data_IF_401171652856
#
_entry.id   IF_401171652856
#
_cell.length_a   1.000
_cell.length_b   1.000
_cell.length_c   1.000
_cell.angle_alpha   90.00
_cell.angle_beta   90.00
_cell.angle_gamma   90.00
#
_symmetry.space_group_name_H-M   'P 1'
#
loop_
_entity.id
_entity.type
_entity.pdbx_description
1 polymer ?
#
# COMPACT_ATOMS: atom_id res chain seq x y z
N UNK A 1 -11.72 -18.65 -10.58
CA UNK A 1 -12.40 -18.75 -9.91
C UNK A 1 -11.73 -17.96 -8.43
N UNK A 2 -11.46 -16.89 -8.46
CA UNK A 2 -11.12 -15.63 -7.79
C UNK A 2 -11.81 -15.56 -6.84
N UNK A 3 -12.17 -16.32 -5.86
CA UNK A 3 -13.75 -15.75 -4.63
C UNK A 3 -12.78 -15.23 -3.41
N UNK A 4 -12.03 -15.64 -2.95
CA UNK A 4 -11.58 -15.41 -1.70
C UNK A 4 -10.92 -14.23 -1.23
N UNK A 5 -9.63 -13.68 -1.98
CA UNK A 5 -9.30 -12.28 -2.36
C UNK A 5 -10.46 -11.56 -2.73
N UNK A 6 -10.94 -11.31 -3.22
CA UNK A 6 -12.43 -11.11 -3.55
C UNK A 6 -14.11 -10.47 -2.63
N UNK A 7 -13.61 -11.18 -1.70
CA UNK A 7 -14.14 -11.71 -0.37
C UNK A 7 -13.26 -10.73 1.01
N UNK A 8 -12.15 -10.24 1.15
CA UNK A 8 -11.25 -9.83 1.98
C UNK A 8 -11.23 -8.60 2.30
N UNK A 9 -11.09 -8.31 0.92
CA UNK A 9 -11.22 -6.64 0.45
C UNK A 9 -12.56 -6.01 0.81
N UNK A 10 -13.59 -7.35 0.49
CA UNK A 10 -15.35 -6.54 0.62
C UNK A 10 -15.82 -6.52 2.15
N UNK A 11 -15.41 -7.98 2.73
CA UNK A 11 -15.99 -7.92 4.46
C UNK A 11 -15.90 -6.92 5.14
N UNK A 12 -15.43 -5.59 4.71
CA UNK A 12 -15.60 -4.49 5.86
C UNK A 12 -16.59 -3.44 5.73
N UNK A 13 -17.99 -4.22 5.16
CA UNK A 13 -18.83 -3.30 4.97
C UNK A 13 -19.45 -3.46 6.61
N UNK A 14 -19.04 -2.80 7.57
CA UNK A 14 -19.95 -3.12 8.96
C UNK A 14 -20.63 -4.15 9.07
N UNK A 15 -20.23 -4.56 10.74
CA UNK A 15 -20.35 -4.81 11.87
C UNK A 15 -19.10 -5.27 13.00
N UNK A 16 -19.29 -4.82 13.77
CA UNK A 16 -18.87 -4.79 15.53
C UNK A 16 -17.92 -3.80 16.26
N UNK A 17 -18.30 -2.97 16.45
CA UNK A 17 -17.54 -2.11 17.89
C UNK A 17 -17.84 -2.93 19.25
N UNK A 18 -17.41 -3.02 20.44
CA UNK A 18 -15.89 -3.29 20.59
C UNK A 18 -15.76 -3.85 22.37
N UNK A 19 -14.65 -3.90 23.02
CA UNK A 19 -14.61 -3.46 24.49
C UNK A 19 -13.54 -5.24 24.92
N UNK A 20 -12.73 -4.82 25.39
CA UNK A 20 -11.95 -4.22 26.66
C UNK A 20 -10.83 -4.82 27.35
N UNK A 21 -9.49 -4.09 27.48
CA UNK A 21 -8.87 -4.41 28.50
C UNK A 21 -7.33 -5.10 28.05
N UNK A 22 -6.12 -5.31 28.89
CA UNK A 22 -5.28 -3.85 29.55
C UNK A 22 -3.54 -4.03 30.28
N UNK A 23 -2.98 -4.11 29.92
CA UNK A 23 -1.54 -3.42 30.59
C UNK A 23 -0.76 -5.29 31.36
N UNK A 24 0.52 -4.54 31.74
CA UNK A 24 1.82 -4.28 30.86
C UNK A 24 3.57 -5.86 30.73
N UNK A 25 4.10 -5.71 30.49
CA UNK A 25 5.44 -6.63 30.63
C UNK A 25 6.61 -6.25 30.09
N UNK A 26 7.04 -5.50 30.55
CA UNK A 26 8.91 -5.28 30.77
C UNK A 26 10.13 -5.91 29.81
N UNK A 27 10.85 -5.46 29.62
CA UNK A 27 12.01 -5.34 28.26
C UNK A 27 12.83 -6.00 29.33
N UNK A 28 13.77 -7.31 28.58
CA UNK A 28 15.14 -7.78 28.63
C UNK A 28 15.52 -8.03 27.32
N UNK A 29 16.28 -7.10 26.62
CA UNK A 29 17.57 -7.32 25.50
C UNK A 29 18.97 -7.96 25.87
N UNK A 30 19.24 -8.94 25.79
CA UNK A 30 20.60 -9.68 26.11
C UNK A 30 20.67 -10.16 24.63
N UNK A 31 22.01 -9.32 24.10
CA UNK A 31 22.59 -9.88 22.95
C UNK A 31 23.12 -10.92 23.08
N UNK A 32 22.95 -11.99 22.39
CA UNK A 32 23.23 -13.01 21.98
C UNK A 32 23.07 -13.42 20.35
N UNK A 33 23.47 -14.11 19.21
CA UNK A 33 23.10 -14.19 18.11
C UNK A 33 21.72 -16.02 17.94
N UNK A 34 21.04 -15.81 17.19
CA UNK A 34 20.14 -17.19 17.79
C UNK A 34 20.60 -18.09 16.57
N UNK A 35 21.00 -19.67 16.12
CA UNK A 35 20.66 -20.33 15.63
C UNK A 35 19.00 -20.48 15.63
N UNK A 36 18.82 -20.88 14.75
CA UNK A 36 17.15 -21.01 14.67
C UNK A 36 16.20 -21.76 15.76
N UNK A 37 15.29 -21.06 15.71
CA UNK A 37 14.55 -21.34 16.98
C UNK A 37 13.47 -22.93 16.77
N UNK A 38 13.28 -23.84 17.66
CA UNK A 38 12.58 -24.72 17.73
C UNK A 38 11.08 -24.24 17.20
N UNK A 39 10.11 -25.20 16.25
CA UNK A 39 8.87 -24.56 16.39
C UNK A 39 7.88 -24.65 17.56
N UNK A 40 7.03 -23.65 17.47
CA UNK A 40 6.10 -23.44 18.88
C UNK A 40 4.98 -24.71 18.26
N UNK A 41 4.04 -25.48 19.50
CA UNK A 41 3.11 -26.64 19.25
C UNK A 41 1.78 -25.61 18.13
N UNK A 42 1.68 -26.85 17.19
CA UNK A 42 0.27 -26.35 16.73
C UNK A 42 -0.75 -26.30 17.00
N UNK A 43 -1.47 -24.88 17.03
CA UNK A 43 -2.83 -24.82 17.06
C UNK A 43 -3.84 -24.90 15.73
N UNK A 44 -4.98 -25.64 16.09
CA UNK A 44 -5.68 -26.25 15.08
C UNK A 44 -5.44 -25.21 13.81
N UNK A 45 -5.70 -25.58 12.58
CA UNK A 45 -5.70 -24.65 11.72
C UNK A 45 -7.20 -24.21 10.75
N UNK A 46 -7.73 -23.24 11.01
CA UNK A 46 -9.15 -23.38 10.06
C UNK A 46 -8.33 -23.54 8.86
N UNK A 47 -8.83 -23.88 8.14
CA UNK A 47 -8.27 -24.32 6.94
C UNK A 47 -8.79 -22.75 5.44
N UNK A 48 -8.01 -21.75 6.35
CA UNK A 48 -8.66 -20.99 5.02
C UNK A 48 -7.56 -21.00 4.02
N UNK A 49 -8.75 -20.83 2.54
CA UNK A 49 -8.26 -21.81 1.61
C UNK A 49 -6.97 -20.32 0.67
N UNK A 50 -6.21 -20.39 0.91
CA UNK A 50 -4.32 -19.54 0.42
C UNK A 50 -5.25 -18.72 -1.10
N UNK A 51 -4.48 -17.61 -1.17
CA UNK A 51 -5.04 -17.17 -1.94
C UNK A 51 -4.12 -17.71 -3.05
N UNK A 52 -4.41 -18.05 -4.77
CA UNK A 52 -3.40 -18.03 -5.29
C UNK A 52 -1.92 -17.41 -5.19
N UNK A 53 -0.61 -17.58 -5.68
CA UNK A 53 0.31 -17.12 -5.32
C UNK A 53 0.09 -16.02 -6.48
N UNK A 54 0.84 -14.94 -6.15
CA UNK A 54 0.71 -13.94 -7.24
C UNK A 54 2.66 -14.12 -8.26
N UNK A 55 2.12 -14.88 -9.25
CA UNK A 55 3.14 -15.55 -10.65
C UNK A 55 4.40 -14.40 -10.02
N UNK A 56 5.79 -14.85 -9.80
CA UNK A 56 6.68 -14.49 -9.84
C UNK A 56 7.89 -15.41 -10.99
N UNK A 57 8.77 -14.90 -11.30
CA UNK A 57 9.28 -15.27 -12.17
C UNK A 57 10.04 -16.12 -11.22
N UNK A 58 10.28 -16.47 -9.81
CA UNK A 58 10.91 -16.75 -8.90
C UNK A 58 9.94 -18.16 -8.31
N UNK A 59 8.70 -17.96 -8.40
CA UNK A 59 7.70 -18.91 -7.73
C UNK A 59 8.30 -20.12 -7.37
N UNK A 60 8.88 -20.75 -8.44
CA UNK A 60 9.74 -22.16 -8.43
C UNK A 60 11.25 -21.82 -7.83
N UNK A 61 11.63 -21.04 -7.29
CA UNK A 61 13.09 -21.28 -6.94
C UNK A 61 13.40 -22.33 -5.82
N UNK A 62 14.76 -22.80 -5.22
CA UNK A 62 14.64 -22.72 -4.43
C UNK A 62 15.21 -21.88 -3.17
N UNK A 63 14.98 -22.26 -2.05
CA UNK A 63 15.14 -21.17 -1.12
C UNK A 63 16.67 -20.49 -1.19
N UNK A 64 17.30 -21.59 -1.21
CA UNK A 64 19.03 -20.92 -0.75
C UNK A 64 19.19 -19.75 -2.41
N UNK A 65 18.65 -20.19 -3.26
CA UNK A 65 18.53 -18.97 -4.75
C UNK A 65 17.96 -18.12 -4.22
N UNK A 66 16.66 -18.74 -3.82
CA UNK A 66 15.75 -17.60 -3.74
C UNK A 66 16.23 -16.11 -2.86
N UNK A 67 16.70 -17.01 -1.62
CA UNK A 67 17.76 -15.84 -0.40
C UNK A 67 18.80 -15.08 -0.59
N UNK A 68 19.57 -16.21 -1.97
CA UNK A 68 20.90 -15.48 -2.39
C UNK A 68 20.51 -13.63 -3.35
N UNK A 69 19.50 -13.69 -4.01
CA UNK A 69 18.68 -13.03 -4.66
C UNK A 69 17.86 -11.80 -3.79
N UNK A 70 17.21 -12.16 -3.06
CA UNK A 70 16.74 -11.18 -2.16
C UNK A 70 17.44 -10.32 -1.20
N UNK A 71 18.54 -11.30 -1.07
CA UNK A 71 19.95 -10.42 0.10
C UNK A 71 20.63 -9.33 -1.26
N UNK A 72 20.72 -10.03 -2.24
CA UNK A 72 21.21 -8.97 -3.03
C UNK A 72 20.53 -7.50 -3.86
N UNK A 73 19.54 -7.82 -2.88
CA UNK A 73 18.52 -6.20 -3.16
C UNK A 73 17.18 -6.72 -4.71
N UNK A 74 17.47 -7.99 -5.15
CA UNK A 74 16.23 -8.00 -5.80
C UNK A 74 14.60 -7.97 -5.18
N UNK A 75 14.02 -6.87 -5.87
CA UNK A 75 12.70 -6.61 -5.45
C UNK A 75 11.48 -7.68 -5.34
N UNK A 76 11.75 -8.27 -7.03
CA UNK A 76 10.84 -9.45 -6.65
C UNK A 76 11.50 -10.81 -5.64
N UNK A 77 12.25 -10.82 -6.05
CA UNK A 77 12.60 -11.91 -5.02
C UNK A 77 12.62 -11.64 -3.39
N UNK A 78 12.78 -9.96 -2.84
CA UNK A 78 12.49 -10.15 -1.64
C UNK A 78 10.70 -10.16 -1.48
N UNK A 79 10.31 -10.04 -2.49
CA UNK A 79 8.61 -10.41 -2.21
C UNK A 79 8.08 -11.45 -2.41
N UNK A 80 8.63 -12.49 -3.20
CA UNK A 80 8.28 -13.64 -3.08
C UNK A 80 8.72 -14.37 -1.70
N UNK A 81 10.16 -14.07 -1.44
CA UNK A 81 10.76 -14.57 0.04
C UNK A 81 9.47 -14.32 1.19
N UNK A 82 8.79 -13.06 1.36
CA UNK A 82 7.78 -12.80 1.88
C UNK A 82 6.53 -13.00 1.61
N UNK A 83 6.22 -13.69 0.71
CA UNK A 83 5.29 -14.33 0.22
C UNK A 83 5.45 -15.51 1.30
N UNK A 84 6.44 -16.42 0.51
CA UNK A 84 6.70 -17.73 1.33
C UNK A 84 6.38 -17.92 2.54
N UNK A 85 7.14 -16.72 3.31
CA UNK A 85 6.49 -17.13 4.80
C UNK A 85 5.39 -16.42 5.04
N UNK A 86 4.41 -15.55 4.25
CA UNK A 86 3.06 -15.56 4.95
C UNK A 86 2.60 -16.59 4.93
N UNK A 87 2.26 -17.37 3.90
CA UNK A 87 1.34 -18.00 3.13
C UNK A 87 1.80 -19.71 3.60
N UNK A 88 3.52 -19.99 4.05
CA UNK A 88 3.69 -20.78 4.23
C UNK A 88 4.40 -22.04 3.50
N UNK A 89 4.79 -21.00 1.95
CA UNK A 89 5.02 -22.13 0.68
C UNK A 89 6.11 -22.66 0.40
N UNK A 90 6.25 -23.68 0.51
CA UNK A 90 7.85 -24.54 0.79
C UNK A 90 8.67 -24.06 2.12
N UNK A 91 8.36 -23.29 3.10
CA UNK A 91 8.69 -22.99 3.82
C UNK A 91 7.55 -22.64 5.21
N UNK A 92 8.31 -23.07 6.52
CA UNK A 92 6.98 -22.72 7.52
C UNK A 92 6.40 -21.40 7.83
N UNK A 93 4.87 -21.24 8.00
CA UNK A 93 4.38 -19.77 8.41
C UNK A 93 5.33 -18.84 9.07
N UNK A 94 5.87 -17.77 8.79
CA UNK A 94 6.37 -16.39 9.83
C UNK A 94 6.44 -15.29 9.65
N UNK A 95 5.30 -14.88 9.74
CA UNK A 95 4.58 -13.25 9.59
C UNK A 95 5.57 -12.76 10.24
N UNK A 96 7.10 -12.65 10.84
CA UNK A 96 7.80 -11.83 11.47
C UNK A 96 8.71 -12.00 10.04
N UNK A 97 8.90 -12.79 9.81
CA UNK A 97 10.15 -13.11 8.43
C UNK A 97 9.24 -12.26 6.87
N UNK A 98 8.13 -12.69 7.26
CA UNK A 98 7.27 -12.41 5.73
C UNK A 98 7.14 -10.61 6.26
N UNK A 99 7.11 -10.07 7.36
CA UNK A 99 6.84 -8.20 7.11
C UNK A 99 8.00 -7.81 6.88
N UNK A 100 9.20 -8.36 7.46
CA UNK A 100 10.54 -7.88 7.53
C UNK A 100 11.15 -8.10 5.90
N UNK A 101 10.62 -8.98 5.01
CA UNK A 101 11.19 -9.21 3.91
C UNK A 101 9.78 -8.23 2.83
N UNK A 102 9.16 -8.01 3.18
CA UNK A 102 8.04 -7.53 2.88
C UNK A 102 7.58 -5.97 2.83
N UNK A 103 8.58 -5.41 3.84
CA UNK A 103 8.96 -4.01 3.98
C UNK A 103 10.17 -3.55 3.41
N UNK A 104 11.59 -4.42 3.11
CA UNK A 104 12.72 -3.83 2.50
C UNK A 104 11.66 -3.99 1.17
N UNK A 105 11.07 -4.62 0.22
CA UNK A 105 10.67 -4.49 -0.96
C UNK A 105 9.56 -3.42 -0.66
N UNK A 106 8.60 -3.15 -0.25
CA UNK A 106 7.68 -2.06 -0.06
C UNK A 106 8.99 -0.91 -0.11
N UNK A 107 9.51 -0.63 0.83
CA UNK A 107 10.76 0.61 1.02
C UNK A 107 10.81 1.07 -0.39
N UNK A 108 11.12 0.62 -1.04
CA UNK A 108 11.93 0.48 -2.52
C UNK A 108 11.21 0.54 -3.74
N UNK A 109 9.60 0.54 -3.06
CA UNK A 109 8.60 0.62 -3.99
C UNK A 109 8.01 -0.29 -4.79
N UNK A 110 8.04 -1.79 -4.11
CA UNK A 110 7.92 -2.81 -4.59
C UNK A 110 6.42 -3.06 -4.33
N UNK A 111 5.01 -2.42 -5.20
CA UNK A 111 3.68 -2.35 -5.29
C UNK A 111 3.09 -3.37 -4.83
N UNK A 112 2.99 -4.43 -5.58
CA UNK A 112 2.61 -5.52 -4.45
C UNK A 112 2.90 -5.96 -3.07
N UNK A 113 4.23 -5.39 -2.98
CA UNK A 113 4.91 -5.52 -1.56
C UNK A 113 4.45 -4.89 -0.65
N UNK A 114 4.10 -3.35 -0.78
CA UNK A 114 3.48 -2.98 -0.04
C UNK A 114 2.01 -2.66 0.33
N UNK A 115 1.18 -3.59 -0.86
CA UNK A 115 0.00 -3.55 -0.65
C UNK A 115 -0.54 -4.96 0.24
N UNK A 116 0.24 -6.20 0.19
CA UNK A 116 0.44 -7.21 1.14
C UNK A 116 0.42 -6.80 2.19
N UNK A 117 1.65 -6.15 2.43
CA UNK A 117 2.69 -5.13 3.65
C UNK A 117 1.09 -4.79 4.20
N UNK A 118 0.48 -3.70 4.14
CA UNK A 118 -0.85 -2.73 4.36
C UNK A 118 -2.01 -3.66 4.80
N UNK A 119 -2.65 -4.56 3.90
CA UNK A 119 -3.47 -5.56 4.26
C UNK A 119 -3.20 -6.82 6.00
N UNK A 120 -1.89 -6.62 5.77
CA UNK A 120 -1.12 -7.80 6.82
C UNK A 120 -1.60 -7.25 8.22
N UNK A 121 -0.60 -5.49 8.27
CA UNK A 121 -0.97 -4.72 9.01
C UNK A 121 -2.53 -4.06 9.73
N UNK A 122 -3.22 -3.89 8.74
CA UNK A 122 -4.59 -3.90 8.87
C UNK A 122 -5.76 -4.99 9.63
N UNK A 123 -5.43 -6.31 9.18
CA UNK A 123 -5.96 -7.26 9.36
C UNK A 123 -5.89 -7.86 10.58
N UNK A 124 -4.51 -7.87 11.45
CA UNK A 124 -3.62 -8.49 12.28
C UNK A 124 -3.57 -9.74 12.30
N UNK A 125 -3.49 -10.57 11.42
CA UNK A 125 -3.69 -11.96 11.12
C UNK A 125 -2.26 -12.27 11.46
N UNK A 126 -2.07 -12.76 12.59
CA UNK A 126 -0.53 -13.64 13.11
C UNK A 126 0.57 -12.60 13.15
N UNK A 127 -0.04 -11.56 13.26
CA UNK A 127 0.93 -9.92 13.79
C UNK A 127 -0.42 -9.22 14.27
N UNK A 128 0.34 -7.97 15.44
CA UNK A 128 -0.22 -7.48 15.83
C UNK A 128 -0.64 -6.92 15.31
N UNK A 129 -2.13 -5.64 15.03
CA UNK A 129 -2.87 -4.81 14.19
C UNK A 129 -1.34 -3.89 14.34
N UNK A 130 -1.64 -2.61 13.17
CA UNK A 130 -0.97 -1.49 13.39
C UNK A 130 -1.35 -1.13 12.37
N UNK A 131 -2.15 -0.43 12.58
CA UNK A 131 -3.32 0.58 11.69
C UNK A 131 -2.30 1.97 11.47
N UNK A 132 -1.39 2.71 12.20
CA UNK A 132 -0.43 3.53 11.87
C UNK A 132 0.56 3.28 10.85
N UNK A 133 1.05 2.24 11.04
CA UNK A 133 1.97 1.73 9.64
C UNK A 133 0.93 1.21 8.70
N UNK A 134 -0.06 0.77 8.71
CA UNK A 134 -1.13 0.60 7.86
C UNK A 134 -1.82 1.88 6.79
N UNK A 135 -2.16 2.49 7.66
CA UNK A 135 -2.28 3.83 6.91
C UNK A 135 -0.88 4.50 6.20
N UNK A 136 0.37 4.51 6.73
CA UNK A 136 1.27 5.20 5.97
C UNK A 136 1.43 4.21 4.50
N UNK A 137 1.25 2.94 4.72
CA UNK A 137 1.47 2.26 3.19
C UNK A 137 0.08 2.67 2.73
N UNK A 138 -0.87 2.73 3.14
CA UNK A 138 -2.42 3.02 2.53
C UNK A 138 -1.96 4.25 1.56
N UNK A 139 -1.44 5.37 2.30
CA UNK A 139 -1.08 6.17 1.46
C UNK A 139 -0.15 6.45 0.91
N UNK A 140 0.75 5.65 0.84
CA UNK A 140 2.26 5.86 -0.09
C UNK A 140 1.54 5.32 -1.81
N UNK A 141 0.55 3.84 -1.47
CA UNK A 141 -0.02 3.29 -2.63
C UNK A 141 -1.01 4.33 -3.42
N UNK A 142 -1.63 5.02 -2.78
CA UNK A 142 -2.63 5.51 -3.07
C UNK A 142 -2.46 6.84 -3.94
N UNK A 143 -0.86 7.39 -3.29
CA UNK A 143 -0.43 8.60 -4.04
C UNK A 143 0.58 7.82 -5.04
N UNK A 144 0.78 6.74 -5.13
CA UNK A 144 1.79 6.15 -6.82
C UNK A 144 0.20 5.98 -7.61
N UNK A 145 -0.82 6.22 -7.29
CA UNK A 145 -2.00 5.86 -8.38
C UNK A 145 -2.63 4.66 -8.39
N UNK A 146 -2.08 3.68 -7.32
CA UNK A 146 -2.47 2.53 -7.15
C UNK A 146 -3.80 2.37 -6.77
N UNK A 147 -5.14 1.87 -7.46
CA UNK A 147 -6.59 1.80 -7.28
C UNK A 147 -7.03 0.96 -5.91
N UNK A 148 -6.24 -0.40 -5.64
CA UNK A 148 -6.57 -0.89 -4.36
C UNK A 148 -5.94 0.03 -3.32
N UNK A 149 -4.65 0.38 -3.19
CA UNK A 149 -3.92 1.98 -2.44
C UNK A 149 -5.01 2.66 -1.90
N UNK A 150 -5.65 3.16 -3.13
CA UNK A 150 -7.09 4.56 -3.04
C UNK A 150 -7.72 3.86 -2.36
N UNK A 151 -8.57 2.94 -2.46
CA UNK A 151 -9.84 2.48 -1.69
C UNK A 151 -9.76 2.20 -0.34
N UNK A 152 -8.53 1.49 -0.13
CA UNK A 152 -7.88 0.80 1.27
C UNK A 152 -7.70 2.33 2.07
N UNK A 153 -7.37 3.35 1.61
CA UNK A 153 -6.77 4.85 2.52
C UNK A 153 -8.03 5.52 3.05
N UNK A 154 -9.20 5.26 1.31
CA UNK A 154 -10.37 6.03 1.64
C UNK A 154 -11.07 5.29 2.92
N UNK A 155 -11.19 3.81 3.23
CA UNK A 155 -11.62 3.33 4.13
C UNK A 155 -11.21 3.60 5.22
N UNK A 156 -9.76 3.48 5.56
CA UNK A 156 -9.24 4.40 6.64
C UNK A 156 -9.08 5.47 7.52
N UNK A 157 -10.09 6.33 6.36
CA UNK A 157 -10.34 7.67 6.67
C UNK A 157 -11.59 7.90 7.15
N UNK A 158 -12.54 6.48 6.39
CA UNK A 158 -14.29 7.09 6.84
C UNK A 158 -14.45 6.07 8.09
N UNK A 159 -13.26 5.48 8.49
CA UNK A 159 -13.46 4.45 10.00
C UNK A 159 -12.66 5.02 11.18
N UNK A 160 -11.49 5.90 10.63
CA UNK A 160 -10.68 6.54 11.57
C UNK A 160 -9.23 5.88 12.01
N UNK A 161 -9.00 4.70 11.35
CA UNK A 161 -7.87 3.96 11.73
C UNK A 161 -6.59 4.32 11.06
N UNK A 162 -5.64 4.61 12.23
CA UNK A 162 -4.31 5.07 12.34
C UNK A 162 -3.88 6.75 11.74
N UNK A 163 -5.92 6.99 11.53
CA UNK A 163 -5.83 8.48 11.45
C UNK A 163 -7.48 8.79 12.07
N UNK A 164 -7.41 10.50 12.32
CA UNK A 164 -8.49 11.14 12.50
C UNK A 164 -9.72 10.49 11.88
N UNK A 165 -11.11 10.22 11.72
CA UNK A 165 -12.27 9.77 11.14
C UNK A 165 -12.75 11.51 10.19
N UNK A 166 -12.05 11.01 9.12
CA UNK A 166 -12.50 12.14 7.85
C UNK A 166 -13.29 11.64 6.49
N UNK A 167 -14.74 12.32 6.87
CA UNK A 167 -15.40 11.78 5.71
C UNK A 167 -15.14 12.46 4.63
N UNK A 168 -14.86 13.72 3.91
CA UNK A 168 -13.93 14.73 3.01
C UNK A 168 -13.15 14.14 2.10
N UNK A 169 -11.99 13.34 3.34
CA UNK A 169 -11.08 12.64 2.50
C UNK A 169 -11.28 11.62 2.00
N UNK A 170 -11.83 10.64 2.48
CA UNK A 170 -12.80 9.34 2.38
C UNK A 170 -13.13 9.18 1.23
N UNK A 171 -14.07 9.85 0.92
CA UNK A 171 -15.00 10.38 -0.40
C UNK A 171 -13.47 10.92 -1.51
N UNK A 172 -13.16 12.01 -1.07
CA UNK A 172 -12.27 12.65 -2.20
C UNK A 172 -11.23 11.33 -2.91
N UNK A 173 -11.06 10.35 -1.75
CA UNK A 173 -9.96 8.69 -2.20
C UNK A 173 -11.11 7.50 -2.67
N UNK A 174 -12.27 7.79 -2.50
CA UNK A 174 -13.38 6.61 -3.30
C UNK A 174 -13.28 7.08 -4.46
N UNK A 175 -13.51 8.58 -4.61
CA UNK A 175 -13.68 9.37 -6.02
C UNK A 175 -12.75 9.30 -7.14
N UNK A 176 -11.36 9.67 -6.74
CA UNK A 176 -10.15 9.53 -7.16
C UNK A 176 -10.26 7.55 -7.66
N UNK A 177 -10.68 6.77 -7.12
CA UNK A 177 -10.38 5.93 -6.98
C UNK A 177 -11.14 4.72 -8.05
N UNK A 178 -12.50 5.41 -8.70
CA UNK A 178 -13.87 5.45 -9.22
C UNK A 178 -13.90 5.87 -10.32
N UNK A 179 -13.10 6.75 -10.60
CA UNK A 179 -12.42 7.29 -11.75
C UNK A 179 -11.97 6.67 -12.61
N UNK A 180 -12.98 6.31 -13.73
CA UNK A 180 -12.30 5.94 -14.89
C UNK A 180 -10.74 6.88 -15.36
N UNK A 181 -9.74 5.83 -15.64
CA UNK A 181 -8.16 6.61 -16.44
C UNK A 181 -8.42 6.06 -17.79
N UNK A 182 -8.73 7.04 -18.86
CA UNK A 182 -8.40 7.10 -20.13
C UNK A 182 -7.40 6.44 -20.73
N UNK A 183 -7.40 5.32 -21.29
CA UNK A 183 -6.64 4.61 -22.49
C UNK A 183 -5.73 3.22 -21.35
N UNK A 184 -6.31 3.18 -19.89
CA UNK A 184 -5.34 1.95 -19.55
C UNK A 184 -7.11 1.43 -18.91
N UNK A 185 -6.34 0.03 -19.79
CA UNK A 185 -7.34 -1.50 -19.01
C UNK A 185 -6.77 -1.38 -18.09
N UNK A 186 -7.84 -2.15 -16.79
CA UNK A 186 -7.49 -2.37 -15.53
C UNK A 186 -7.54 -3.72 -15.51
N UNK A 187 -6.61 -4.37 -14.60
CA UNK A 187 -6.39 -5.51 -13.88
C UNK A 187 -7.55 -6.17 -13.66
N UNK A 188 -7.80 -7.16 -12.93
CA UNK A 188 -9.46 -7.75 -12.04
C UNK A 188 -9.19 -6.89 -10.59
N UNK A 189 -8.21 -6.87 -10.58
CA UNK A 189 -7.94 -6.39 -8.65
C UNK A 189 -8.12 -4.84 -8.75
N UNK A 190 -7.71 -4.29 -9.62
CA UNK A 190 -8.12 -2.52 -9.91
C UNK A 190 -9.45 -2.58 -9.83
N UNK A 191 -10.22 -3.12 -11.37
CA UNK A 191 -11.63 -2.85 -11.48
C UNK A 191 -12.71 -3.38 -10.56
N UNK A 192 -12.26 -4.48 -9.59
CA UNK A 192 -12.76 -4.57 -8.29
C UNK A 192 -12.93 -3.72 -7.45
N UNK A 193 -11.78 -2.91 -7.68
CA UNK A 193 -11.03 -1.90 -6.56
C UNK A 193 -11.92 -0.22 -6.73
N UNK A 194 -12.40 -0.46 -7.88
CA UNK A 194 -12.88 1.22 -9.04
C UNK A 194 -14.65 0.75 -8.62
N UNK A 195 -15.20 -0.56 -8.64
CA UNK A 195 -16.48 -0.87 -8.50
C UNK A 195 -16.96 -0.65 -6.92
N UNK A 196 -15.51 -0.99 -6.12
CA UNK A 196 -15.99 -0.95 -4.98
C UNK A 196 -15.93 0.42 -3.74
N UNK A 197 -14.99 1.41 -4.44
CA UNK A 197 -15.19 2.85 -4.15
C UNK A 197 -16.08 3.23 -5.09
N UNK A 198 -16.37 3.25 -5.90
CA UNK A 198 -18.03 3.53 -6.94
C UNK A 198 -19.07 3.42 -5.25
N UNK A 199 -19.07 2.20 -5.24
CA UNK A 199 -20.11 2.05 -3.63
C UNK A 199 -19.77 2.66 -2.72
N UNK A 200 -18.79 2.96 -2.19
CA UNK A 200 -17.91 3.66 -1.28
C UNK A 200 -18.29 4.35 -1.14
N UNK A 201 -18.28 5.68 -2.24
CA UNK A 201 -18.27 6.63 -2.58
C UNK A 201 -19.85 7.65 -2.38
N UNK A 202 -20.46 6.66 -2.55
CA UNK A 202 -21.66 6.85 -3.10
C UNK A 202 -22.63 6.37 -1.70
N UNK A 203 -22.17 5.79 -0.58
CA UNK A 203 -22.67 5.54 0.50
C UNK A 203 -21.71 7.08 1.70
N UNK A 204 -20.80 7.36 1.23
CA UNK A 204 -19.96 8.63 1.82
C UNK A 204 -20.64 9.83 1.22
N UNK A 205 -20.70 10.19 0.21
CA UNK A 205 -22.21 11.17 0.02
C UNK A 205 -23.35 11.11 0.81
N UNK A 206 -23.74 9.84 0.49
CA UNK A 206 -25.11 9.85 2.02
C UNK A 206 -25.01 10.43 2.81
N UNK A 207 -23.81 10.45 4.02
CA UNK A 207 -23.53 11.00 4.76
C UNK A 207 -22.63 12.24 5.20
N UNK A 208 -22.66 13.24 4.22
CA UNK A 208 -22.13 14.68 3.62
C UNK A 208 -22.74 15.55 3.79
N UNK A 209 -22.94 16.91 3.73
CA UNK A 209 -23.47 17.77 3.79
C UNK A 209 -23.02 18.14 2.32
N UNK A 210 -23.68 18.73 1.39
CA UNK A 210 -23.62 19.67 0.22
C UNK A 210 -22.39 19.61 -0.13
N UNK A 211 -21.94 21.00 0.95
CA UNK A 211 -20.78 22.01 1.04
C UNK A 211 -19.48 20.85 1.80
N UNK A 212 -19.52 19.80 2.09
CA UNK A 212 -18.22 18.93 2.44
C UNK A 212 -18.07 18.28 1.01
N UNK A 213 -19.20 17.59 0.40
CA UNK A 213 -18.56 16.57 -0.80
C UNK A 213 -18.25 18.01 -2.04
N UNK A 214 -19.18 19.20 -2.26
CA UNK A 214 -17.88 19.78 -2.78
C UNK A 214 -16.24 19.86 -2.72
N UNK A 215 -16.22 20.08 -1.30
CA UNK A 215 -15.07 20.52 -0.68
C UNK A 215 -14.05 18.77 -0.92
N UNK A 216 -14.99 18.06 -1.17
CA UNK A 216 -14.26 16.80 -1.41
C UNK A 216 -13.87 16.30 -3.11
N UNK A 217 -14.50 17.00 -3.64
CA UNK A 217 -14.54 17.00 -5.31
C UNK A 217 -12.85 18.20 -5.89
N UNK A 218 -13.37 19.03 -4.84
CA UNK A 218 -12.22 19.96 -5.28
C UNK A 218 -10.30 19.33 -5.29
N UNK A 219 -10.34 19.03 -3.74
CA UNK A 219 -9.43 18.09 -3.39
C UNK A 219 -8.84 16.66 -4.55
N UNK A 220 -10.05 15.83 -5.15
CA UNK A 220 -9.71 15.72 -5.78
C UNK A 220 -9.35 15.58 -7.27
N UNK A 221 -9.66 16.72 -7.35
CA UNK A 221 -9.53 17.56 -8.93
C UNK A 221 -7.98 17.98 -8.07
N UNK A 222 -7.65 18.96 -7.49
CA UNK A 222 -6.26 19.31 -6.96
C UNK A 222 -5.50 18.33 -6.98
N UNK A 223 -5.66 16.87 -6.43
CA UNK A 223 -4.81 15.55 -6.63
C UNK A 223 -4.56 15.84 -8.11
N UNK A 224 -5.68 15.50 -8.88
CA UNK A 224 -5.05 15.04 -10.50
C UNK A 224 -4.42 16.17 -11.41
N UNK A 225 -4.42 17.31 -11.20
CA UNK A 225 -3.79 18.71 -11.29
C UNK A 225 -2.31 18.41 -10.88
N UNK A 226 -2.00 18.19 -9.49
CA UNK A 226 -0.82 18.17 -9.47
C UNK A 226 -0.04 16.86 -10.11
N UNK A 227 -0.83 15.34 -10.22
CA UNK A 227 -0.53 14.51 -11.02
C UNK A 227 -0.19 14.50 -12.51
N UNK A 228 -1.07 14.94 -13.05
CA UNK A 228 -0.62 15.75 -14.84
C UNK A 228 0.10 16.66 -14.69
N UNK A 229 0.82 17.65 -13.72
CA UNK A 229 1.83 18.56 -13.68
C UNK A 229 2.95 18.19 -14.37
N UNK A 230 3.45 18.81 -15.44
CA UNK A 230 4.64 18.09 -16.02
C UNK A 230 5.62 18.60 -14.97
N UNK A 231 6.86 17.57 -14.91
CA UNK A 231 7.69 18.40 -13.56
C UNK A 231 8.31 19.08 -13.91
N UNK A 232 8.79 20.37 -13.81
CA UNK A 232 9.53 21.21 -13.88
C UNK A 232 10.97 21.41 -14.21
N UNK A 233 11.53 21.02 -15.86
CA UNK A 233 12.84 20.50 -15.72
C UNK A 233 13.41 21.96 -15.38
N UNK A 234 15.07 22.09 -14.46
CA UNK A 234 15.63 22.52 -14.45
C UNK A 234 16.22 23.02 -15.62
N UNK A 235 16.02 23.30 -16.50
CA UNK A 235 16.30 24.06 -18.04
C UNK A 235 16.15 25.45 -18.01
N UNK A 236 15.52 25.95 -17.53
CA UNK A 236 15.13 27.25 -17.69
C UNK A 236 16.11 28.36 -17.20
N UNK A 237 16.88 27.78 -16.24
CA UNK A 237 18.08 29.01 -15.62
C UNK A 237 19.54 29.09 -17.07
N UNK A 238 19.46 28.60 -18.22
CA UNK A 238 20.46 29.29 -19.22
C UNK A 238 20.04 30.28 -20.33
N UNK A 239 19.01 30.85 -19.85
CA UNK A 239 18.49 31.55 -21.11
C UNK A 239 19.12 32.56 -21.01
N UNK A 240 19.33 33.39 -19.36
CA UNK A 240 19.81 34.92 -19.00
C UNK A 240 20.75 35.11 -19.35
N UNK A 241 21.64 34.73 -19.45
CA UNK A 241 23.32 34.88 -19.47
C UNK A 241 23.95 35.21 -20.94
N UNK A 242 23.40 34.62 -22.18
CA UNK A 242 24.11 34.44 -23.36
C UNK A 242 23.74 36.00 -23.93
N UNK A 243 22.37 36.73 -23.51
CA UNK A 243 22.30 37.95 -23.87
C UNK A 243 23.02 39.38 -23.61
N UNK A 244 23.65 39.15 -22.37
CA UNK A 244 24.80 40.00 -21.35
C UNK A 244 26.21 40.31 -22.44
N UNK A 245 26.60 39.33 -22.95
CA UNK A 245 27.98 39.17 -23.46
C UNK A 245 28.05 39.71 -24.97
N UNK A 246 26.80 39.54 -25.59
CA UNK A 246 26.97 40.15 -27.02
C UNK A 246 26.83 41.74 -26.95
N UNK A 247 26.52 42.59 -26.21
CA UNK A 247 26.30 43.67 -26.30
C UNK A 247 27.55 44.66 -26.00
N UNK A 248 28.85 43.78 -25.78
CA UNK A 248 30.27 44.73 -25.18
C UNK A 248 31.38 44.39 -26.02
N UNK A 249 31.38 44.07 -27.31
CA UNK A 249 32.39 43.83 -28.30
C UNK A 249 31.96 44.92 -29.56
N UNK A 250 31.01 46.10 -29.79
CA UNK A 250 30.99 46.79 -30.86
C UNK A 250 31.11 48.31 -30.53
N UNK A 251 32.21 48.75 -29.21
CA UNK A 251 32.36 49.73 -29.14
C UNK A 251 33.68 50.03 -29.08
N UNK A 252 34.58 48.96 -29.78
CA UNK A 252 35.94 49.51 -29.39
C UNK A 252 36.62 49.37 -31.30
N UNK A 253 36.58 50.32 -32.11
CA UNK A 253 37.98 50.81 -33.51
C UNK A 253 36.63 51.65 -34.10
#
# INVERSE_FOLDING_TARGET
MLKLTLALLLACTLECIPALAAEPGEDTYSTDNPAAPAPPPEGDPKKEKQPAPVKTPYDALPYASLLKKASAGDLTAQFELGSRYNYGRELPKNSREALRWLRKAGQAGYTDAQRLLAVKLFEGHDVPVDQDEAFLWAQRLADSGDRPGQLMLGNLYANGEGTPRDLIRAYMWFDIAATPVSGKTLDELSQNAMDSATDARDKTSALLQPEEEVEAQQLATDWWLKKSAPKKSASAKRKKTATSAKKKSAATK
#
